data_IF_054576390668
#
_entry.id   IF_054576390668
#
_cell.length_a   1.000
_cell.length_b   1.000
_cell.length_c   1.000
_cell.angle_alpha   90.00
_cell.angle_beta   90.00
_cell.angle_gamma   90.00
#
_symmetry.space_group_name_H-M   'P 1'
#
loop_
_entity.id
_entity.type
_entity.pdbx_description
1 polymer ?
#
# COMPACT_ATOMS: atom_id res chain seq x y z
N UNK A 1 -28.07 -10.74 -5.54
CA UNK A 1 -27.21 -11.94 -6.54
C UNK A 1 -26.14 -10.93 -7.12
N UNK A 2 -25.03 -11.55 -6.06
CA UNK A 2 -23.91 -10.60 -6.50
C UNK A 2 -23.68 -11.96 -7.69
N UNK A 3 -22.96 -10.96 -9.07
CA UNK A 3 -22.68 -12.09 -10.43
C UNK A 3 -21.17 -12.43 -10.24
N UNK A 4 -21.23 -13.61 -10.64
CA UNK A 4 -19.82 -14.94 -10.70
C UNK A 4 -18.52 -13.73 -11.23
N UNK A 5 -18.45 -12.91 -11.89
CA UNK A 5 -17.42 -11.96 -12.15
C UNK A 5 -17.07 -10.98 -11.18
N UNK A 6 -17.85 -10.68 -10.47
CA UNK A 6 -17.67 -9.46 -9.85
C UNK A 6 -16.70 -10.61 -8.57
N UNK A 7 -17.30 -11.21 -8.09
CA UNK A 7 -16.77 -12.50 -7.07
C UNK A 7 -15.62 -12.61 -7.69
N UNK A 8 -15.14 -12.94 -8.13
CA UNK A 8 -13.68 -13.66 -9.21
C UNK A 8 -12.76 -12.55 -9.02
N UNK A 9 -13.34 -11.09 -9.59
CA UNK A 9 -12.65 -9.91 -9.61
C UNK A 9 -12.13 -9.53 -7.99
N UNK A 10 -13.21 -9.54 -7.20
CA UNK A 10 -13.24 -9.43 -5.46
C UNK A 10 -12.12 -10.35 -5.00
N UNK A 11 -12.06 -11.42 -5.23
CA UNK A 11 -11.58 -12.66 -4.96
C UNK A 11 -9.79 -12.51 -5.25
N UNK A 12 -9.45 -11.96 -6.45
CA UNK A 12 -8.42 -11.72 -6.95
C UNK A 12 -7.48 -10.08 -6.68
N UNK A 13 -8.14 -9.16 -5.85
CA UNK A 13 -8.00 -7.97 -5.20
C UNK A 13 -7.68 -8.15 -4.23
N UNK A 14 -8.31 -9.09 -3.00
CA UNK A 14 -7.84 -10.16 -1.79
C UNK A 14 -6.68 -10.37 -2.53
N UNK A 15 -6.37 -11.33 -3.21
CA UNK A 15 -5.43 -12.41 -3.18
C UNK A 15 -4.16 -11.23 -3.63
N UNK A 16 -3.88 -9.94 -4.35
CA UNK A 16 -3.26 -9.10 -4.78
C UNK A 16 -2.95 -7.98 -3.66
N UNK A 17 -3.81 -7.72 -2.82
CA UNK A 17 -3.97 -6.90 -1.76
C UNK A 17 -2.59 -7.72 -0.62
N UNK A 18 -3.15 -9.07 -0.31
CA UNK A 18 -2.31 -9.97 0.27
C UNK A 18 -1.10 -10.07 0.14
N UNK A 19 -0.70 -9.92 -1.05
CA UNK A 19 0.80 -9.97 -1.66
C UNK A 19 1.24 -9.06 -1.20
N UNK A 20 0.48 -8.25 -1.80
CA UNK A 20 1.28 -6.65 -1.39
C UNK A 20 1.27 -6.07 -0.13
N UNK A 21 0.50 -6.49 0.92
CA UNK A 21 1.15 -5.97 2.24
C UNK A 21 2.09 -6.84 3.08
N UNK A 22 2.31 -7.69 2.09
CA UNK A 22 3.41 -8.85 2.97
C UNK A 22 4.64 -8.63 2.40
N UNK A 23 4.28 -7.75 1.02
CA UNK A 23 5.81 -7.84 0.51
C UNK A 23 6.32 -6.26 1.36
N UNK A 24 5.00 -6.01 1.44
CA UNK A 24 5.37 -3.72 1.59
C UNK A 24 5.69 -3.86 3.32
N UNK A 25 5.58 -4.72 3.87
CA UNK A 25 6.14 -5.21 5.50
C UNK A 25 6.42 -5.87 5.69
N UNK A 26 7.51 -6.44 4.67
CA UNK A 26 8.95 -7.14 4.85
C UNK A 26 9.92 -6.38 5.59
N UNK A 27 10.84 -6.87 6.11
CA UNK A 27 12.18 -6.91 6.77
C UNK A 27 12.63 -5.52 5.85
N UNK A 28 13.10 -6.07 4.69
CA UNK A 28 13.75 -5.19 3.92
C UNK A 28 13.43 -4.14 2.79
N UNK A 29 12.11 -3.82 3.22
CA UNK A 29 11.31 -3.08 2.80
C UNK A 29 10.99 -2.10 3.47
N UNK A 30 10.62 -2.61 4.66
CA UNK A 30 10.65 -1.66 5.98
C UNK A 30 11.94 -1.00 6.16
N UNK A 31 13.06 -1.25 5.98
CA UNK A 31 14.45 -0.71 5.79
C UNK A 31 14.45 0.46 4.98
N UNK A 32 14.03 -0.17 3.69
CA UNK A 32 14.32 0.84 2.34
C UNK A 32 13.35 1.87 2.70
N UNK A 33 12.68 1.59 3.32
CA UNK A 33 10.91 3.29 3.75
C UNK A 33 12.22 3.82 4.76
N UNK A 34 12.49 3.07 5.69
CA UNK A 34 12.62 4.45 6.59
C UNK A 34 14.11 5.14 5.91
N UNK A 35 15.08 4.45 5.28
CA UNK A 35 16.58 5.22 4.91
C UNK A 35 15.36 5.92 3.83
N UNK A 36 14.32 5.79 2.70
CA UNK A 36 13.89 6.69 1.62
C UNK A 36 13.33 7.79 2.58
N UNK A 37 12.90 7.88 3.49
CA UNK A 37 12.16 9.31 4.54
C UNK A 37 13.29 9.84 5.32
N UNK A 38 14.49 8.99 5.42
CA UNK A 38 15.32 9.76 6.55
C UNK A 38 16.36 11.03 5.56
N UNK A 39 16.24 10.06 4.44
CA UNK A 39 16.75 10.52 2.96
C UNK A 39 16.73 12.10 2.76
N UNK A 40 15.32 12.34 2.67
CA UNK A 40 14.02 13.59 1.98
C UNK A 40 14.39 14.40 3.18
N UNK A 41 13.62 13.77 4.54
CA UNK A 41 12.91 14.38 5.42
C UNK A 41 13.95 15.62 6.11
N UNK A 42 15.38 14.49 6.12
CA UNK A 42 16.39 14.86 7.04
C UNK A 42 16.55 15.19 8.31
N UNK A 43 17.78 15.05 9.01
CA UNK A 43 17.48 14.20 10.82
C UNK A 43 18.28 13.39 11.10
N UNK A 44 18.02 12.73 12.73
CA UNK A 44 18.43 11.84 13.11
C UNK A 44 17.28 10.97 13.35
N UNK A 45 16.91 10.14 12.81
CA UNK A 45 15.69 8.70 12.62
C UNK A 45 15.90 8.55 13.83
N UNK A 46 14.25 8.18 14.84
CA UNK A 46 13.92 7.38 15.97
C UNK A 46 13.76 6.37 15.80
N UNK A 47 12.44 5.59 14.98
CA UNK A 47 11.72 4.65 15.11
C UNK A 47 10.64 4.62 13.81
N UNK A 48 10.92 3.81 13.46
CA UNK A 48 9.61 3.43 12.08
C UNK A 48 8.69 2.68 12.62
N UNK A 49 7.13 3.40 12.61
CA UNK A 49 6.30 2.34 13.65
C UNK A 49 5.67 1.41 12.44
N UNK A 50 4.55 0.61 13.12
CA UNK A 50 3.85 -0.23 11.99
C UNK A 50 3.65 0.17 10.90
N UNK A 51 3.17 -0.46 9.90
CA UNK A 51 2.20 0.15 8.90
C UNK A 51 0.60 0.19 9.37
N UNK A 52 0.10 1.58 9.23
CA UNK A 52 -1.29 1.58 9.54
C UNK A 52 -2.10 2.05 8.64
N UNK A 53 -3.09 0.45 7.92
CA UNK A 53 -3.67 0.73 7.15
C UNK A 53 -4.93 1.22 6.98
N UNK A 54 -6.05 2.06 6.03
CA UNK A 54 -7.14 2.19 5.86
C UNK A 54 -7.39 1.33 4.60
N UNK A 55 -8.72 1.16 3.87
CA UNK A 55 -9.12 0.88 3.01
C UNK A 55 -8.88 0.80 1.84
N UNK A 56 -7.88 1.69 1.40
CA UNK A 56 -7.28 1.59 0.55
C UNK A 56 -5.69 2.11 0.05
N UNK A 57 -5.08 2.88 1.57
CA UNK A 57 -3.59 3.23 1.74
C UNK A 57 -3.14 2.27 2.74
N UNK A 58 -1.77 2.03 3.00
CA UNK A 58 -0.80 2.03 4.06
C UNK A 58 -0.08 3.18 4.54
N UNK A 59 0.28 3.55 5.72
CA UNK A 59 0.67 4.71 5.99
C UNK A 59 1.78 4.41 6.98
N UNK A 60 2.97 4.60 6.74
CA UNK A 60 4.03 4.42 7.20
C UNK A 60 4.62 5.88 8.44
N UNK A 61 5.22 6.12 9.72
CA UNK A 61 5.16 7.26 10.50
C UNK A 61 6.38 6.68 10.86
N UNK A 62 7.51 7.23 10.73
CA UNK A 62 8.80 7.94 11.28
C UNK A 62 8.73 8.85 11.95
N UNK A 63 9.60 9.06 13.40
CA UNK A 63 9.76 9.50 14.41
C UNK A 63 11.48 9.99 14.01
N UNK A 64 11.53 11.22 14.62
CA UNK A 64 13.23 11.46 15.28
C UNK A 64 13.40 12.29 15.78
N UNK A 65 14.20 12.28 16.36
CA UNK A 65 15.11 12.38 17.95
C UNK A 65 14.67 14.08 18.11
N UNK A 66 14.21 15.23 16.89
CA UNK A 66 14.24 16.46 17.73
C UNK A 66 12.55 16.76 17.73
N UNK A 67 11.87 15.39 17.88
CA UNK A 67 10.26 15.48 18.33
C UNK A 67 9.76 15.51 16.85
N UNK A 68 9.91 15.84 15.99
CA UNK A 68 9.53 15.65 14.70
C UNK A 68 9.09 13.93 13.97
N UNK A 69 8.20 13.99 12.98
CA UNK A 69 8.04 12.86 12.75
C UNK A 69 7.49 13.53 11.27
N UNK A 70 7.83 12.31 9.84
CA UNK A 70 7.40 12.10 8.85
C UNK A 70 6.43 11.36 8.22
N UNK A 71 5.51 10.84 7.10
CA UNK A 71 4.81 10.25 7.04
C UNK A 71 4.75 9.74 5.05
N UNK A 72 5.03 8.59 4.99
CA UNK A 72 5.09 8.07 3.69
C UNK A 72 3.56 7.26 3.44
N UNK A 73 2.87 7.35 2.64
CA UNK A 73 1.73 6.70 1.99
C UNK A 73 1.66 5.90 0.47
N UNK A 74 1.13 4.65 1.02
CA UNK A 74 1.31 3.97 -0.59
C UNK A 74 0.19 3.45 -0.20
N UNK A 75 -0.58 3.28 -2.12
CA UNK A 75 -1.86 3.13 -2.47
C UNK A 75 -1.84 1.67 -1.96
N UNK A 76 -2.57 0.54 -2.14
CA UNK A 76 -2.59 -0.72 -1.75
C UNK A 76 -3.69 -1.18 -3.32
N UNK A 77 -2.35 -1.89 -3.93
CA UNK A 77 -2.51 -2.68 -4.71
C UNK A 77 -3.63 -3.57 -4.87
N UNK A 78 -4.76 -4.09 -5.11
CA UNK A 78 -6.02 -4.64 -5.57
C UNK A 78 -7.10 -4.58 -5.14
N UNK A 79 -7.13 -3.29 -3.75
CA UNK A 79 -7.71 -2.76 -3.28
C UNK A 79 -8.95 -1.75 -4.23
N UNK A 80 -8.93 -1.81 -5.80
CA UNK A 80 -9.39 -0.91 -7.10
C UNK A 80 -9.45 -1.82 -8.19
N UNK A 81 -9.92 -3.09 -8.28
CA UNK A 81 -10.29 -4.10 -9.04
C UNK A 81 -11.61 -3.93 -10.13
N UNK A 82 -11.60 -3.39 -11.21
CA UNK A 82 -12.41 -3.65 -11.91
C UNK A 82 -12.51 -5.14 -12.72
N UNK A 83 -14.06 -5.58 -12.54
CA UNK A 83 -13.91 -6.90 -13.82
C UNK A 83 -13.37 -6.58 -15.39
N UNK A 84 -12.68 -7.60 -15.70
CA UNK A 84 -12.47 -7.33 -16.98
C UNK A 84 -13.40 -7.11 -17.92
N UNK A 85 -14.14 -7.70 -17.48
CA UNK A 85 -15.60 -7.40 -18.96
C UNK A 85 -16.16 -5.68 -18.91
N UNK A 86 -15.80 -5.11 -17.71
CA UNK A 86 -15.79 -3.68 -17.54
C UNK A 86 -14.59 -3.20 -18.22
N UNK A 87 -13.39 -3.37 -18.33
CA UNK A 87 -12.49 -2.78 -18.67
C UNK A 87 -12.43 -3.13 -20.53
N UNK A 88 -12.58 -4.33 -20.90
CA UNK A 88 -12.41 -4.50 -22.44
C UNK A 88 -13.55 -3.64 -23.23
N UNK A 89 -14.77 -3.16 -22.68
CA UNK A 89 -15.84 -2.11 -23.32
C UNK A 89 -15.36 -0.65 -23.78
N UNK A 90 -13.94 -0.92 -23.05
CA UNK A 90 -13.23 0.87 -23.46
C UNK A 90 -12.38 1.06 -24.21
N UNK A 91 -11.69 -0.72 -24.84
CA UNK A 91 -10.36 -0.45 -25.73
C UNK A 91 -10.69 -0.78 -26.86
N UNK A 92 -12.03 -0.92 -27.37
CA UNK A 92 -12.30 -0.82 -28.59
C UNK A 92 -12.89 0.49 -29.00
N UNK A 93 -12.96 1.55 -28.64
CA UNK A 93 -13.54 2.87 -29.20
C UNK A 93 -12.51 3.71 -29.18
#
# INVERSE_FOLDING_TARGET
>A
MAMKSDMVASEEGDRIEGVWCRSTCAEESLWSIGRFIAKHRQGAPETLNDARGGGFNAVFRMKFKDGGSAVIRFTKTGASMFPEEKTRARSQQ
#
